data_IF_995092765889
#
_entry.id   IF_995092765889
#
_cell.length_a   1.000
_cell.length_b   1.000
_cell.length_c   1.000
_cell.angle_alpha   90.00
_cell.angle_beta   90.00
_cell.angle_gamma   90.00
#
_symmetry.space_group_name_H-M   'P 1'
#
loop_
_entity.id
_entity.type
_entity.pdbx_description
1 polymer ?
#
# COMPACT_ATOMS: atom_id res chain seq x y z
N UNK A 1 -69.08 3.36 34.63
CA UNK A 1 -69.34 4.53 32.88
C UNK A 1 -68.08 4.84 32.69
N UNK A 2 -67.69 4.58 31.87
CA UNK A 2 -65.92 4.51 31.06
C UNK A 2 -65.62 5.85 30.42
N UNK A 3 -65.44 6.88 30.37
CA UNK A 3 -64.80 7.83 29.37
C UNK A 3 -63.98 7.53 28.50
N UNK A 4 -63.81 7.33 26.93
CA UNK A 4 -63.02 7.53 26.05
C UNK A 4 -62.36 8.85 26.15
N UNK A 5 -60.54 8.08 26.52
CA UNK A 5 -59.59 9.48 26.69
C UNK A 5 -58.52 9.08 26.54
N UNK A 6 -57.64 8.87 25.59
CA UNK A 6 -57.80 9.69 24.33
C UNK A 6 -56.44 9.22 23.50
N UNK A 7 -56.53 10.10 22.07
CA UNK A 7 -55.69 9.35 20.94
C UNK A 7 -53.99 9.91 21.44
N UNK A 8 -53.18 8.50 21.75
CA UNK A 8 -51.90 8.26 21.51
C UNK A 8 -50.96 9.04 20.18
N UNK A 9 -50.33 9.77 20.12
CA UNK A 9 -49.93 10.36 19.12
C UNK A 9 -48.30 9.14 18.48
N UNK A 10 -48.59 9.05 17.58
CA UNK A 10 -48.11 7.63 16.86
C UNK A 10 -45.58 8.37 17.04
N UNK A 11 -45.24 7.60 18.05
CA UNK A 11 -43.82 7.52 18.06
C UNK A 11 -42.94 7.59 17.10
N UNK A 12 -42.35 9.01 16.70
CA UNK A 12 -41.54 8.91 15.96
C UNK A 12 -40.55 7.74 15.95
N UNK A 13 -39.88 6.90 14.76
CA UNK A 13 -38.91 6.19 14.78
C UNK A 13 -37.97 6.62 15.19
N UNK A 14 -37.67 6.20 15.75
CA UNK A 14 -35.86 6.44 16.65
C UNK A 14 -34.89 6.35 15.23
N UNK A 15 -34.28 7.73 14.85
CA UNK A 15 -32.96 7.75 13.97
C UNK A 15 -32.16 6.58 14.22
N UNK A 16 -31.28 5.80 13.76
CA UNK A 16 -30.62 4.45 14.11
C UNK A 16 -29.28 5.39 13.96
N UNK A 17 -28.65 7.08 14.12
CA UNK A 17 -27.66 7.75 13.85
C UNK A 17 -27.77 8.95 15.28
N UNK A 18 -27.32 8.25 16.05
CA UNK A 18 -27.26 9.83 17.23
C UNK A 18 -26.31 10.24 16.78
N UNK A 19 -26.17 11.84 18.28
CA UNK A 19 -25.36 13.04 17.66
C UNK A 19 -24.04 12.15 17.58
N UNK A 20 -23.24 13.09 16.36
CA UNK A 20 -21.99 12.60 16.07
C UNK A 20 -21.38 13.04 17.64
N UNK A 21 -20.48 11.87 18.53
CA UNK A 21 -19.80 12.55 19.35
C UNK A 21 -18.29 12.50 19.29
N UNK A 22 -17.81 13.50 18.99
CA UNK A 22 -16.33 13.72 18.83
C UNK A 22 -15.79 13.01 19.40
N UNK A 23 -15.37 11.71 18.42
CA UNK A 23 -14.48 10.41 19.26
C UNK A 23 -13.25 11.15 18.37
N UNK A 24 -11.92 11.17 18.70
CA UNK A 24 -10.79 11.90 18.78
C UNK A 24 -10.03 11.77 17.52
N UNK A 25 -10.06 12.48 16.49
CA UNK A 25 -9.04 12.66 15.46
C UNK A 25 -7.96 11.90 15.88
N UNK A 26 -7.33 10.70 14.86
CA UNK A 26 -6.10 9.84 15.65
C UNK A 26 -5.18 11.28 15.00
N UNK A 27 -4.69 12.09 15.74
CA UNK A 27 -3.30 12.94 15.31
C UNK A 27 -2.25 11.65 15.21
N UNK A 28 -2.14 11.26 13.83
CA UNK A 28 -1.38 10.14 13.58
C UNK A 28 -0.72 10.33 11.51
N UNK A 29 -0.84 11.60 11.08
CA UNK A 29 0.06 11.84 10.05
C UNK A 29 0.89 12.32 10.44
N UNK A 30 2.21 11.26 11.52
CA UNK A 30 3.35 11.62 11.76
C UNK A 30 3.62 12.12 10.73
N UNK A 31 4.81 13.54 10.45
CA UNK A 31 5.43 14.07 9.49
C UNK A 31 5.79 13.31 8.78
N UNK A 32 5.73 14.17 6.74
CA UNK A 32 7.41 13.57 6.53
C UNK A 32 8.38 13.78 7.18
N UNK A 33 9.28 12.40 7.00
CA UNK A 33 10.43 12.02 7.04
C UNK A 33 11.10 13.01 6.16
N UNK A 34 12.04 13.92 6.69
CA UNK A 34 12.94 14.16 5.23
C UNK A 34 13.71 13.66 4.57
N UNK A 35 14.46 14.35 3.56
CA UNK A 35 14.69 13.67 1.96
C UNK A 35 15.66 11.99 2.46
N UNK A 36 16.37 12.11 3.94
CA UNK A 36 16.43 10.43 3.70
C UNK A 36 15.55 9.65 4.05
N UNK A 37 14.28 10.06 4.35
CA UNK A 37 13.19 8.83 4.11
C UNK A 37 13.27 8.14 2.47
N UNK A 38 13.28 9.43 1.50
CA UNK A 38 13.02 8.71 0.66
C UNK A 38 14.34 7.82 -0.13
N UNK A 39 15.67 8.10 0.67
CA UNK A 39 16.65 7.65 0.02
C UNK A 39 16.38 6.12 1.18
N UNK A 40 16.20 6.11 1.73
CA UNK A 40 15.86 4.90 2.97
C UNK A 40 14.62 3.87 1.46
N UNK A 41 13.57 4.93 1.68
CA UNK A 41 12.38 4.20 1.43
C UNK A 41 13.32 3.17 -0.17
N UNK A 42 13.71 4.01 -0.86
CA UNK A 42 14.00 3.44 -2.43
C UNK A 42 15.18 2.36 -1.84
N UNK A 43 16.23 2.83 -1.27
CA UNK A 43 17.24 1.35 -0.72
C UNK A 43 16.72 0.60 0.13
N UNK A 44 15.32 0.55 0.62
CA UNK A 44 14.65 -0.76 0.96
C UNK A 44 13.96 -1.59 -0.32
N UNK A 45 13.23 -0.91 -1.25
CA UNK A 45 12.92 -1.15 -2.44
C UNK A 45 13.76 -1.63 -3.06
N UNK A 46 14.57 -1.60 -2.98
CA UNK A 46 15.63 -2.30 -4.18
C UNK A 46 15.99 -3.56 -3.86
N UNK A 47 16.52 -3.65 -2.37
CA UNK A 47 16.42 -4.96 -1.43
C UNK A 47 15.50 -5.92 -1.37
N UNK A 48 14.11 -5.25 -1.76
CA UNK A 48 13.04 -6.07 -2.01
C UNK A 48 13.04 -6.97 -3.20
N UNK A 49 13.58 -6.07 -4.46
CA UNK A 49 13.39 -6.39 -5.52
C UNK A 49 14.34 -7.54 -6.19
N UNK A 50 15.36 -7.45 -5.33
CA UNK A 50 16.24 -8.55 -4.98
C UNK A 50 15.90 -9.59 -4.31
N UNK A 51 15.41 -9.51 -3.43
CA UNK A 51 14.49 -10.79 -2.80
C UNK A 51 13.72 -11.40 -3.71
N UNK A 52 12.86 -10.73 -4.18
CA UNK A 52 11.68 -11.41 -4.99
C UNK A 52 12.68 -11.98 -6.43
N UNK A 53 13.73 -11.47 -6.83
CA UNK A 53 14.48 -12.18 -7.77
C UNK A 53 15.01 -13.28 -7.21
N UNK A 54 15.27 -13.27 -6.36
CA UNK A 54 15.94 -14.96 -5.29
C UNK A 54 14.83 -15.70 -5.54
N UNK A 55 14.19 -15.41 -4.86
CA UNK A 55 12.70 -16.03 -4.50
C UNK A 55 11.88 -16.49 -6.12
N UNK A 56 12.26 -16.00 -6.88
CA UNK A 56 11.66 -16.54 -7.91
C UNK A 56 12.49 -17.40 -8.71
N UNK A 57 13.60 -17.51 -8.45
CA UNK A 57 14.67 -18.37 -9.09
C UNK A 57 15.27 -19.61 -8.29
N UNK A 58 14.83 -19.39 -7.03
CA UNK A 58 14.20 -20.55 -6.12
C UNK A 58 13.11 -21.48 -6.35
N UNK A 59 11.87 -20.34 -6.75
CA UNK A 59 10.83 -21.13 -6.78
C UNK A 59 11.02 -22.07 -8.33
N UNK A 60 11.42 -21.16 -9.59
CA UNK A 60 11.47 -22.05 -10.69
C UNK A 60 12.89 -23.49 -10.35
N UNK A 61 13.42 -23.24 -9.59
CA UNK A 61 14.74 -24.27 -9.44
C UNK A 61 14.29 -25.53 -8.92
N UNK A 62 13.13 -25.10 -7.64
CA UNK A 62 12.28 -26.00 -7.04
C UNK A 62 11.28 -26.85 -7.77
N UNK A 63 10.73 -26.06 -8.65
CA UNK A 63 9.53 -26.49 -9.59
C UNK A 63 10.51 -27.24 -10.86
N UNK A 64 12.05 -27.33 -10.98
CA UNK A 64 12.34 -27.85 -12.45
C UNK A 64 12.81 -29.39 -12.07
N UNK A 65 13.38 -29.35 -10.47
CA UNK A 65 13.63 -30.51 -9.61
C UNK A 65 12.25 -31.55 -9.43
N UNK A 66 11.13 -31.20 -9.35
CA UNK A 66 9.84 -31.76 -9.03
C UNK A 66 9.50 -31.79 -8.04
N UNK A 67 10.05 -30.59 -6.50
CA UNK A 67 9.10 -30.15 -5.74
C UNK A 67 7.83 -29.46 -5.47
N UNK A 68 7.12 -29.95 -5.05
CA UNK A 68 5.67 -29.58 -4.75
C UNK A 68 5.54 -27.74 -4.80
N UNK A 69 5.71 -27.50 -5.63
CA UNK A 69 5.00 -26.14 -5.82
C UNK A 69 4.52 -25.43 -7.19
N UNK A 70 3.01 -24.84 -6.73
CA UNK A 70 2.09 -24.46 -8.17
C UNK A 70 2.56 -23.76 -9.00
N UNK A 71 3.15 -24.37 -10.26
CA UNK A 71 3.45 -23.80 -11.24
C UNK A 71 2.74 -21.98 -11.74
N UNK A 72 1.80 -21.71 -11.06
CA UNK A 72 0.96 -20.77 -11.17
C UNK A 72 1.62 -19.70 -10.69
N UNK A 73 1.65 -19.83 -9.66
CA UNK A 73 2.95 -19.46 -8.58
C UNK A 73 3.94 -19.36 -8.89
N UNK A 74 4.64 -19.93 -9.18
CA UNK A 74 6.12 -19.59 -9.59
C UNK A 74 5.81 -18.53 -11.09
N UNK A 75 5.21 -18.89 -11.97
CA UNK A 75 5.07 -17.71 -12.87
C UNK A 75 4.69 -16.28 -12.49
N UNK A 76 3.73 -16.55 -11.35
CA UNK A 76 3.55 -15.24 -11.19
C UNK A 76 4.40 -14.33 -10.32
N UNK A 77 5.09 -14.68 -9.34
CA UNK A 77 6.38 -14.45 -8.65
C UNK A 77 8.03 -14.01 -9.72
N UNK A 78 7.79 -14.87 -10.71
CA UNK A 78 8.35 -13.94 -12.08
C UNK A 78 8.35 -13.37 -12.47
N UNK A 79 6.92 -13.19 -12.83
CA UNK A 79 6.41 -12.09 -13.45
C UNK A 79 6.50 -10.75 -12.54
N UNK A 80 5.74 -10.74 -11.67
CA UNK A 80 6.26 -9.87 -10.51
C UNK A 80 7.50 -9.59 -10.69
N UNK A 81 8.71 -10.08 -9.99
CA UNK A 81 10.18 -9.61 -10.23
C UNK A 81 10.49 -8.75 -11.39
N UNK A 82 10.24 -9.18 -12.38
CA UNK A 82 10.18 -9.01 -14.08
C UNK A 82 9.88 -7.32 -14.21
N UNK A 83 8.48 -6.82 -13.29
CA UNK A 83 7.96 -5.96 -13.56
C UNK A 83 8.51 -4.84 -12.82
N UNK A 84 8.48 -5.48 -10.81
CA UNK A 84 9.04 -4.50 -10.18
C UNK A 84 10.87 -3.73 -10.32
N UNK A 85 11.83 -4.96 -11.13
CA UNK A 85 12.62 -4.54 -11.78
C UNK A 85 12.51 -3.21 -12.72
N UNK A 86 11.44 -3.38 -13.70
CA UNK A 86 11.79 -2.70 -14.82
C UNK A 86 11.15 -1.02 -14.03
N UNK A 87 10.24 -1.17 -12.91
CA UNK A 87 9.95 -0.08 -12.47
C UNK A 87 11.41 0.60 -11.77
N UNK A 88 11.91 -0.24 -10.83
CA UNK A 88 12.84 0.41 -10.50
C UNK A 88 13.92 0.76 -11.68
N UNK A 89 14.21 0.33 -12.42
CA UNK A 89 14.92 1.14 -13.47
C UNK A 89 14.69 2.27 -14.41
N UNK A 90 13.44 2.21 -14.49
CA UNK A 90 12.61 3.98 -14.48
C UNK A 90 12.91 5.10 -13.17
N UNK A 91 12.86 4.39 -11.79
CA UNK A 91 13.27 5.24 -10.86
C UNK A 91 14.69 5.69 -10.75
N UNK A 92 15.21 4.49 -10.81
CA UNK A 92 16.87 4.84 -11.42
C UNK A 92 17.18 5.86 -12.47
N UNK A 93 16.35 5.97 -13.36
CA UNK A 93 16.88 6.93 -14.66
C UNK A 93 15.96 8.17 -14.23
N UNK A 94 15.34 8.35 -13.35
CA UNK A 94 14.31 9.51 -13.14
C UNK A 94 15.31 10.54 -12.16
N UNK A 95 15.99 9.62 -11.34
CA UNK A 95 16.92 10.43 -10.21
C UNK A 95 18.06 10.93 -10.42
N UNK A 96 18.73 10.00 -11.48
CA UNK A 96 19.88 10.40 -12.73
C UNK A 96 19.20 11.42 -13.36
N UNK A 97 18.08 11.81 -14.03
CA UNK A 97 17.80 13.00 -14.23
C UNK A 97 17.67 14.22 -13.29
N UNK A 98 16.50 13.95 -12.15
CA UNK A 98 16.64 14.80 -11.42
C UNK A 98 17.81 15.52 -10.50
N UNK A 99 19.05 14.79 -10.10
CA UNK A 99 20.06 15.15 -10.23
C UNK A 99 21.16 16.29 -11.19
N UNK A 100 20.87 16.02 -12.62
CA UNK A 100 21.38 16.62 -13.58
C UNK A 100 20.83 17.87 -13.69
N UNK A 101 19.32 17.92 -12.93
CA UNK A 101 18.71 18.97 -13.41
C UNK A 101 19.15 20.02 -12.88
N UNK A 102 19.09 19.36 -10.97
CA UNK A 102 19.46 20.03 -10.04
C UNK A 102 20.76 20.64 -10.18
N UNK A 103 21.76 20.17 -10.74
CA UNK A 103 23.23 20.90 -11.30
C UNK A 103 23.04 22.07 -12.21
N UNK A 104 22.24 22.00 -12.99
CA UNK A 104 21.72 22.96 -14.38
C UNK A 104 20.97 23.76 -13.42
N UNK A 105 20.49 24.11 -12.49
CA UNK A 105 19.82 25.36 -11.88
C UNK A 105 21.19 26.22 -10.81
N UNK A 106 22.04 25.50 -11.02
CA UNK A 106 23.38 25.84 -10.27
C UNK A 106 24.31 26.95 -10.30
N UNK A 107 24.13 27.45 -11.94
CA UNK A 107 24.69 28.19 -13.20
C UNK A 107 24.17 29.16 -13.18
#
# INVERSE_FOLDING_TARGET
MRPLSGIQPPQRPQSPFGPLEKSGMPSGVSGAKGPDSFASLLGDQVKNVNTMQIDANDMVHTMLTGGEVNEAEVLTAVQKADLAFRMLLQVRNKLIEAYREVQQIQI
#
